data_IF_901982593185
#
_entry.id   IF_901982593185
#
_cell.length_a   1.000
_cell.length_b   1.000
_cell.length_c   1.000
_cell.angle_alpha   90.00
_cell.angle_beta   90.00
_cell.angle_gamma   90.00
#
_symmetry.space_group_name_H-M   'P 1'
#
loop_
_entity.id
_entity.type
_entity.pdbx_description
1 polymer ?
#
# COMPACT_ATOMS: atom_id res chain seq x y z
N UNK A 1 -2.50 -31.00 -34.11
CA UNK A 1 -2.66 -29.64 -33.58
C UNK A 1 -1.81 -28.62 -34.16
N UNK A 2 -2.92 -27.81 -35.28
CA UNK A 2 -2.05 -26.81 -36.41
C UNK A 2 -0.97 -25.77 -35.40
N UNK A 3 -0.46 -25.73 -36.24
CA UNK A 3 0.58 -24.20 -35.77
C UNK A 3 -0.19 -22.99 -35.29
N UNK A 4 -1.48 -22.82 -35.57
CA UNK A 4 -2.42 -21.97 -35.10
C UNK A 4 -3.10 -22.02 -33.92
N UNK A 5 -3.12 -23.11 -33.38
CA UNK A 5 -3.58 -23.55 -32.08
C UNK A 5 -2.61 -23.06 -31.20
N UNK A 6 -1.22 -23.61 -31.30
CA UNK A 6 -0.10 -23.15 -30.49
C UNK A 6 0.67 -21.59 -30.39
N UNK A 7 0.48 -20.85 -31.96
CA UNK A 7 0.34 -19.48 -31.39
C UNK A 7 -1.12 -18.48 -30.81
N UNK A 8 -2.12 -19.72 -30.76
CA UNK A 8 -2.86 -18.75 -29.84
C UNK A 8 -3.01 -18.59 -28.25
N UNK A 9 -2.34 -20.28 -27.75
CA UNK A 9 -2.07 -20.50 -26.41
C UNK A 9 -1.09 -19.55 -26.17
N UNK A 10 0.07 -19.23 -27.08
CA UNK A 10 1.35 -18.54 -26.33
C UNK A 10 0.26 -16.97 -26.52
N UNK A 11 -0.58 -16.97 -27.09
CA UNK A 11 -0.88 -14.88 -27.23
C UNK A 11 -1.68 -14.98 -25.52
N UNK A 12 -2.65 -15.70 -25.40
CA UNK A 12 -3.20 -15.98 -24.08
C UNK A 12 -2.38 -16.33 -22.53
N UNK A 13 -1.69 -16.74 -23.12
CA UNK A 13 -0.39 -17.12 -22.09
C UNK A 13 0.60 -15.84 -21.57
N UNK A 14 0.85 -15.26 -23.36
CA UNK A 14 1.49 -13.77 -22.43
C UNK A 14 0.20 -12.65 -22.20
N UNK A 15 -1.05 -13.24 -22.57
CA UNK A 15 -1.57 -11.72 -22.28
C UNK A 15 -2.15 -12.46 -20.69
N UNK A 16 -2.37 -13.59 -20.28
CA UNK A 16 -2.72 -13.43 -19.21
C UNK A 16 -1.58 -12.80 -18.34
N UNK A 17 0.04 -13.11 -18.02
CA UNK A 17 1.18 -12.36 -17.26
C UNK A 17 1.03 -11.23 -17.58
N UNK A 18 0.94 -10.02 -18.12
CA UNK A 18 0.59 -9.23 -18.10
C UNK A 18 -0.64 -8.35 -18.00
N UNK A 19 -1.65 -8.97 -17.72
CA UNK A 19 -2.52 -8.56 -16.57
C UNK A 19 -2.47 -8.90 -15.24
N UNK A 20 -1.69 -10.14 -15.22
CA UNK A 20 -1.26 -10.46 -13.34
C UNK A 20 -0.14 -9.08 -13.18
N UNK A 21 0.90 -8.78 -13.97
CA UNK A 21 2.16 -8.13 -13.73
C UNK A 21 1.43 -6.85 -13.29
N UNK A 22 0.41 -6.56 -14.10
CA UNK A 22 -0.57 -5.21 -14.09
C UNK A 22 -1.59 -5.23 -12.91
N UNK A 23 -1.74 -6.01 -12.58
CA UNK A 23 -2.58 -6.37 -11.06
C UNK A 23 -4.24 -5.27 -11.19
N UNK A 24 -4.90 -4.63 -12.02
CA UNK A 24 -5.81 -3.40 -12.02
C UNK A 24 -6.74 -3.77 -11.25
N UNK A 25 -6.80 -4.66 -10.87
CA UNK A 25 -7.78 -4.99 -9.94
C UNK A 25 -7.32 -4.29 -8.20
N UNK A 26 -5.99 -4.31 -8.11
CA UNK A 26 -5.58 -3.59 -6.97
C UNK A 26 -5.44 -2.66 -6.66
N UNK A 27 -6.58 -1.58 -6.22
CA UNK A 27 -7.16 -0.28 -5.89
C UNK A 27 -5.93 0.10 -5.12
N UNK A 28 -5.18 1.38 -5.39
CA UNK A 28 -3.85 2.13 -4.51
C UNK A 28 -4.79 2.19 -3.22
N UNK A 29 -5.81 3.54 -3.03
CA UNK A 29 -6.42 3.75 -2.13
C UNK A 29 -7.10 2.65 -1.07
N UNK A 30 -7.19 1.55 -1.73
CA UNK A 30 -7.86 0.36 -0.79
C UNK A 30 -6.72 -0.44 0.11
N UNK A 31 -5.42 -0.57 -0.86
CA UNK A 31 -4.19 -1.05 -0.49
C UNK A 31 -3.22 -0.14 0.52
N UNK A 32 -3.47 1.39 0.69
CA UNK A 32 -3.24 2.37 1.35
C UNK A 32 -3.96 2.49 2.76
N UNK A 33 -5.07 2.35 2.78
CA UNK A 33 -5.82 2.48 3.68
C UNK A 33 -5.72 1.09 4.57
N UNK A 34 -5.64 -0.17 4.21
CA UNK A 34 -5.15 -1.59 4.53
C UNK A 34 -4.02 -1.67 5.52
N UNK A 35 -3.20 -0.83 4.53
CA UNK A 35 -2.03 -1.26 4.87
C UNK A 35 -1.50 -0.39 6.19
N UNK A 36 -2.20 1.71 6.12
CA UNK A 36 -2.27 1.92 6.82
C UNK A 36 -2.66 1.71 8.66
N UNK A 37 -3.87 0.69 8.56
CA UNK A 37 -4.82 0.23 9.46
C UNK A 37 -4.01 -1.01 10.14
N UNK A 38 -3.57 -1.82 9.21
CA UNK A 38 -2.73 -3.19 9.66
C UNK A 38 -1.34 -3.11 10.81
N UNK A 39 -0.80 -2.13 9.81
CA UNK A 39 0.49 -2.00 9.98
C UNK A 39 1.15 -0.62 10.60
N UNK A 40 0.38 0.60 10.66
CA UNK A 40 0.81 1.45 10.54
C UNK A 40 1.55 2.15 11.80
N UNK A 41 0.54 1.17 13.41
CA UNK A 41 1.20 1.48 14.48
C UNK A 41 2.19 0.19 14.72
N UNK A 42 2.29 -0.72 14.20
CA UNK A 42 3.62 -2.08 14.03
C UNK A 42 4.46 -1.73 14.10
N UNK A 43 4.67 -0.63 12.89
CA UNK A 43 6.40 -0.34 12.04
C UNK A 43 6.29 1.10 12.61
N UNK A 44 5.46 1.98 13.22
CA UNK A 44 5.73 3.23 13.29
C UNK A 44 4.86 4.49 12.92
N UNK A 45 5.02 4.04 11.59
CA UNK A 45 3.87 5.29 10.89
C UNK A 45 2.91 6.23 12.04
N UNK A 46 2.40 5.27 13.01
CA UNK A 46 1.28 5.85 13.59
C UNK A 46 1.85 5.67 14.99
N UNK A 47 2.27 7.24 15.76
CA UNK A 47 2.63 6.84 16.95
C UNK A 47 1.37 7.34 18.47
N UNK A 48 1.68 7.10 18.98
CA UNK A 48 1.15 7.85 20.32
C UNK A 48 0.74 9.19 20.42
N UNK A 49 0.13 9.99 20.35
CA UNK A 49 0.00 11.39 20.98
C UNK A 49 0.95 11.88 22.07
N UNK A 50 1.06 11.18 23.30
CA UNK A 50 1.46 11.40 24.51
C UNK A 50 3.08 10.80 23.64
N UNK A 51 3.50 9.91 22.92
CA UNK A 51 5.01 10.09 22.60
C UNK A 51 5.83 11.67 21.84
N UNK A 52 4.52 12.27 21.45
CA UNK A 52 5.20 13.85 20.56
C UNK A 52 5.61 14.14 21.40
N UNK A 53 7.08 14.95 21.61
CA UNK A 53 7.18 16.22 21.98
C UNK A 53 7.30 17.33 21.10
N UNK A 54 6.02 18.15 20.91
CA UNK A 54 6.25 19.49 20.28
C UNK A 54 5.28 20.76 20.79
N UNK A 55 4.94 21.86 20.28
CA UNK A 55 4.68 22.64 20.96
C UNK A 55 3.00 22.25 21.02
N UNK A 56 2.16 22.93 21.37
CA UNK A 56 0.56 22.79 21.18
C UNK A 56 0.19 23.04 20.16
N UNK A 57 0.60 24.14 19.29
CA UNK A 57 0.29 24.59 17.93
C UNK A 57 0.88 23.57 16.70
N UNK A 58 1.83 23.40 16.43
CA UNK A 58 2.41 22.07 15.77
C UNK A 58 1.51 20.61 16.47
N UNK A 59 1.57 20.42 17.44
CA UNK A 59 1.27 18.96 17.97
C UNK A 59 -0.81 18.88 17.13
N UNK A 60 -1.71 20.09 17.48
CA UNK A 60 -2.92 20.36 16.54
C UNK A 60 -3.30 20.22 15.47
N UNK A 61 -1.86 20.76 14.57
CA UNK A 61 -1.88 20.90 13.01
C UNK A 61 -1.29 19.11 12.60
N UNK A 62 -0.10 18.62 13.93
CA UNK A 62 -0.21 17.17 13.68
C UNK A 62 -1.33 15.79 13.56
N UNK A 63 -2.58 16.50 14.44
CA UNK A 63 -3.86 15.46 15.19
C UNK A 63 -4.59 15.98 13.64
N UNK A 64 -4.80 17.78 13.47
CA UNK A 64 -5.77 17.56 12.10
C UNK A 64 -5.29 17.27 10.92
N UNK A 65 -4.16 17.01 10.51
CA UNK A 65 -3.58 16.33 9.46
C UNK A 65 -3.84 14.90 9.49
N UNK A 66 -3.55 13.85 10.56
CA UNK A 66 -3.77 12.67 10.69
C UNK A 66 -5.25 12.07 10.75
N UNK A 67 -6.38 12.74 12.02
CA UNK A 67 -7.46 12.84 10.93
C UNK A 67 -8.21 12.80 9.76
N UNK A 68 -7.76 13.85 8.93
CA UNK A 68 -8.01 14.02 7.94
C UNK A 68 -7.02 12.20 6.57
N UNK A 69 -6.13 12.30 7.29
CA UNK A 69 -6.28 10.83 6.91
C UNK A 69 -6.49 9.08 7.05
N UNK A 70 -7.95 9.38 7.59
CA UNK A 70 -8.35 8.36 9.06
C UNK A 70 -7.32 7.99 9.94
N UNK A 71 -6.66 8.62 10.52
CA UNK A 71 -6.11 8.03 11.66
C UNK A 71 -6.83 8.80 12.54
N UNK A 72 -7.05 7.85 13.79
CA UNK A 72 -7.50 8.83 15.26
C UNK A 72 -7.15 8.12 16.71
N UNK A 73 -6.99 8.63 17.37
CA UNK A 73 -6.01 8.28 18.16
C UNK A 73 -5.01 8.30 18.24
N UNK A 74 -3.77 8.82 17.84
CA UNK A 74 -2.38 8.93 16.84
C UNK A 74 -1.74 9.91 16.25
N UNK A 75 -0.63 10.13 15.93
CA UNK A 75 0.11 11.01 15.16
C UNK A 75 0.28 10.45 13.75
N UNK A 76 0.20 10.46 12.67
CA UNK A 76 0.67 9.84 11.64
C UNK A 76 1.91 10.86 11.28
N UNK A 77 3.14 10.03 10.98
CA UNK A 77 4.56 10.68 11.07
C UNK A 77 4.61 11.05 10.00
N UNK A 78 4.49 9.99 8.64
CA UNK A 78 4.84 9.56 7.45
C UNK A 78 3.89 8.75 6.45
N UNK A 79 3.07 8.93 5.89
CA UNK A 79 2.02 8.45 5.30
C UNK A 79 2.33 7.56 4.09
N UNK A 80 1.69 6.35 3.87
CA UNK A 80 2.41 5.52 2.92
C UNK A 80 2.37 5.57 1.33
N UNK A 81 3.43 5.64 0.45
CA UNK A 81 2.98 5.97 -0.82
C UNK A 81 3.26 4.60 -1.46
N UNK A 82 2.11 4.34 -2.40
CA UNK A 82 1.21 3.39 -3.08
C UNK A 82 1.89 3.10 -4.51
N UNK A 83 2.76 2.24 -4.82
CA UNK A 83 3.48 2.06 -6.14
C UNK A 83 3.19 1.20 -7.08
N UNK A 84 3.17 1.16 -8.35
CA UNK A 84 2.94 -0.07 -9.04
C UNK A 84 4.45 -0.92 -8.97
N UNK A 85 4.28 -2.10 -8.83
CA UNK A 85 5.12 -3.33 -9.27
C UNK A 85 4.75 -4.20 -9.96
N UNK A 86 5.83 -5.12 -10.58
CA UNK A 86 5.10 -6.66 -11.20
C UNK A 86 4.43 -7.40 -9.76
N UNK A 87 3.13 -7.62 -10.30
CA UNK A 87 2.44 -8.85 -10.11
C UNK A 87 2.34 -8.47 -8.53
N UNK A 88 1.85 -7.11 -8.29
CA UNK A 88 1.57 -6.34 -7.04
C UNK A 88 1.18 -4.78 -6.77
N UNK A 89 1.97 -4.43 -5.61
CA UNK A 89 2.03 -2.53 -5.24
C UNK A 89 2.89 -3.38 -4.22
N UNK A 90 4.09 -2.06 -4.15
CA UNK A 90 4.62 -1.66 -3.32
C UNK A 90 4.35 -0.83 -2.45
N UNK A 91 3.81 -0.82 -0.85
CA UNK A 91 3.78 0.57 -0.13
C UNK A 91 4.36 0.45 1.12
N UNK A 92 4.68 1.90 0.71
CA UNK A 92 6.01 2.15 1.97
C UNK A 92 6.02 3.52 2.46
N UNK A 93 6.37 3.78 3.57
CA UNK A 93 6.55 5.35 4.13
C UNK A 93 7.41 5.28 4.62
N UNK A 94 8.34 6.60 5.55
CA UNK A 94 9.50 6.65 6.14
C UNK A 94 10.03 5.03 7.35
N UNK A 95 8.81 4.73 7.57
CA UNK A 95 9.38 3.38 8.72
C UNK A 95 8.92 2.05 8.45
N UNK A 96 8.70 2.12 7.29
CA UNK A 96 7.84 0.26 6.62
C UNK A 96 7.73 0.41 5.51
N UNK A 97 7.80 -0.79 4.87
CA UNK A 97 7.85 -1.52 3.09
C UNK A 97 7.30 -2.32 3.59
N UNK A 98 6.11 -2.86 2.51
CA UNK A 98 5.68 -3.66 2.26
C UNK A 98 5.27 -3.99 0.68
N UNK A 99 5.51 -5.29 0.15
CA UNK A 99 5.06 -5.61 -1.11
C UNK A 99 3.77 -6.35 -0.74
N UNK A 100 2.56 -6.18 -2.06
CA UNK A 100 1.30 -6.41 -1.46
C UNK A 100 1.12 -7.48 -2.95
N UNK A 101 1.22 -8.94 -2.95
CA UNK A 101 0.98 -9.57 -4.42
C UNK A 101 -0.44 -9.09 -4.93
N UNK A 102 -0.32 -9.89 -6.23
CA UNK A 102 -1.54 -9.90 -7.05
C UNK A 102 -3.02 -10.26 -6.84
N UNK A 103 -2.63 -11.74 -5.95
CA UNK A 103 -3.90 -11.91 -4.94
C UNK A 103 -3.24 -11.84 -3.49
N UNK A 104 -3.30 -10.39 -3.27
CA UNK A 104 -3.46 -9.40 -1.93
C UNK A 104 -2.84 -9.73 -0.60
N UNK A 105 -1.64 -10.67 -0.54
CA UNK A 105 -1.11 -10.98 0.30
C UNK A 105 0.15 -9.84 0.85
N UNK A 106 -0.18 -9.89 2.19
CA UNK A 106 1.26 -8.72 2.62
C UNK A 106 2.66 -9.42 2.81
N UNK A 107 3.75 -9.13 2.18
CA UNK A 107 5.07 -9.91 2.38
C UNK A 107 5.83 -7.95 2.87
N UNK A 108 6.44 -8.37 3.91
CA UNK A 108 7.22 -7.33 4.70
C UNK A 108 8.98 -7.30 3.51
#
# INVERSE_FOLDING_TARGET
MGRSARSLLLILYVMGLLLLAWAPWLDDKEMHDRILKEKGRVDGTIVSIESIVADEEALKEMIEYSEAHGVTGGILICDYKVMWAPFGRWVASCEGGYYVTFYGQVVP
#
